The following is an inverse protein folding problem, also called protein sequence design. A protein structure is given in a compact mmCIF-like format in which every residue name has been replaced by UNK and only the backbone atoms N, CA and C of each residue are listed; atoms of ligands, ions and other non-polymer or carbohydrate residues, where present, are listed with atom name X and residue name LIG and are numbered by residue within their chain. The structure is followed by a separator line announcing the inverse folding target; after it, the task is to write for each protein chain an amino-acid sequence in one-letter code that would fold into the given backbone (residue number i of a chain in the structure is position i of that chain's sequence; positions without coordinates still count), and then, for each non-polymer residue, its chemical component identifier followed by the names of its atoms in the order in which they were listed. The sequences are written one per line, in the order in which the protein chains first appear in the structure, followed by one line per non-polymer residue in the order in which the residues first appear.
data_IF_596227103283
#
_entry.id   IF_596227103283
#
_cell.length_a   1.000
_cell.length_b   1.000
_cell.length_c   1.000
_cell.angle_alpha   90.00
_cell.angle_beta   90.00
_cell.angle_gamma   90.00
#
_symmetry.space_group_name_H-M   'P 1'
#
loop_
_entity.id
_entity.type
_entity.pdbx_description
1 polymer ?
#
# COMPACT_ATOMS: atom_id res chain seq x y z
N UNK A 1 -37.66 1.30 63.21
CA UNK A 1 -37.50 2.14 62.24
C UNK A 1 -36.22 2.04 62.13
N UNK A 2 -35.44 1.10 61.05
CA UNK A 2 -34.21 0.79 61.13
C UNK A 2 -33.83 -0.14 59.61
N UNK A 3 -33.60 0.74 58.25
CA UNK A 3 -33.55 0.18 57.47
C UNK A 3 -32.53 -0.82 57.32
N UNK A 4 -32.47 -1.83 56.35
CA UNK A 4 -31.71 -2.70 55.89
C UNK A 4 -31.67 -2.45 54.30
N UNK A 5 -30.48 -2.01 53.52
CA UNK A 5 -30.73 -2.33 52.51
C UNK A 5 -30.10 -3.35 51.84
N UNK A 6 -30.56 -3.79 50.81
CA UNK A 6 -30.10 -4.98 49.81
C UNK A 6 -29.23 -4.51 48.47
N UNK A 7 -28.21 -4.57 48.90
CA UNK A 7 -27.36 -3.94 47.85
C UNK A 7 -27.45 -5.37 46.87
N UNK A 8 -28.56 -5.27 45.46
CA UNK A 8 -28.45 -6.11 44.39
C UNK A 8 -27.24 -6.09 43.85
N UNK A 9 -26.54 -7.03 43.48
CA UNK A 9 -25.33 -7.39 42.84
C UNK A 9 -25.71 -7.04 41.24
N UNK A 10 -25.25 -6.03 40.66
CA UNK A 10 -25.29 -5.78 39.17
C UNK A 10 -24.23 -6.76 38.81
N UNK A 11 -25.02 -7.86 37.83
CA UNK A 11 -24.47 -8.50 36.81
C UNK A 11 -25.40 -8.43 35.58
N UNK A 12 -24.93 -7.73 34.62
CA UNK A 12 -25.90 -7.70 33.34
C UNK A 12 -24.35 -8.39 32.70
N UNK A 13 -24.16 -9.76 32.58
CA UNK A 13 -23.20 -10.08 31.04
C UNK A 13 -24.09 -9.52 29.61
N UNK A 14 -23.44 -8.45 28.95
CA UNK A 14 -23.78 -7.98 27.90
C UNK A 14 -23.48 -9.20 26.71
N UNK A 15 -25.01 -10.20 27.44
CA UNK A 15 -25.25 -11.23 26.44
C UNK A 15 -25.74 -10.33 24.79
N UNK A 16 -24.99 -10.53 23.66
CA UNK A 16 -25.94 -9.41 22.46
C UNK A 16 -27.20 -10.65 21.67
N UNK A 17 -28.43 -10.15 22.03
CA UNK A 17 -29.80 -10.79 21.27
C UNK A 17 -29.27 -11.16 19.69
N UNK A 18 -29.85 -12.27 19.88
CA UNK A 18 -30.03 -13.21 18.29
C UNK A 18 -30.42 -11.95 17.42
N UNK A 19 -31.10 -11.45 17.28
CA UNK A 19 -31.56 -9.91 16.37
C UNK A 19 -30.55 -8.51 16.46
N UNK A 20 -29.51 -8.56 17.58
CA UNK A 20 -28.19 -8.06 17.00
C UNK A 20 -27.29 -8.79 16.59
N UNK A 21 -27.08 -9.68 17.24
CA UNK A 21 -26.17 -10.72 15.53
C UNK A 21 -26.52 -10.64 14.66
N UNK A 22 -27.75 -10.74 14.56
CA UNK A 22 -28.49 -11.20 13.00
C UNK A 22 -28.02 -9.98 12.14
N UNK A 23 -28.39 -8.86 12.81
CA UNK A 23 -28.26 -7.16 11.96
C UNK A 23 -27.20 -6.89 11.90
N UNK A 24 -25.66 -6.91 13.04
CA UNK A 24 -24.63 -6.94 12.85
C UNK A 24 -23.87 -7.92 12.05
N UNK A 25 -24.34 -8.92 11.87
CA UNK A 25 -23.48 -10.18 10.44
C UNK A 25 -24.29 -9.55 8.82
N UNK A 26 -25.62 -8.97 9.02
CA UNK A 26 -26.16 -8.49 7.37
C UNK A 26 -25.33 -6.96 7.22
N UNK A 27 -25.40 -6.38 8.52
CA UNK A 27 -24.37 -5.18 7.94
C UNK A 27 -22.71 -5.37 7.56
N UNK A 28 -22.67 -6.46 8.49
CA UNK A 28 -21.03 -6.72 7.82
C UNK A 28 -20.81 -7.48 6.83
N UNK A 29 -22.30 -8.52 5.68
CA UNK A 29 -22.33 -9.19 4.83
C UNK A 29 -22.52 -8.28 3.67
N UNK A 30 -23.31 -6.94 4.40
CA UNK A 30 -23.77 -5.55 3.24
C UNK A 30 -22.28 -5.02 3.14
N UNK A 31 -21.12 -4.69 3.87
CA UNK A 31 -19.92 -4.06 3.42
C UNK A 31 -18.85 -5.21 2.94
N UNK A 32 -19.16 -6.20 3.07
CA UNK A 32 -18.18 -7.34 2.33
C UNK A 32 -18.91 -7.02 0.79
N UNK A 33 -20.04 -7.52 0.74
CA UNK A 33 -20.65 -6.97 -0.58
C UNK A 33 -20.67 -5.89 -1.57
N UNK A 34 -20.71 -4.53 -0.87
CA UNK A 34 -20.21 -3.18 -1.46
C UNK A 34 -19.09 -2.92 -1.59
N UNK A 35 -18.09 -3.51 -1.19
CA UNK A 35 -17.05 -3.43 -1.07
C UNK A 35 -16.37 -4.05 -2.71
N UNK A 36 -16.20 -3.15 -3.85
CA UNK A 36 -16.41 -3.76 -5.41
C UNK A 36 -14.96 -3.97 -5.20
N UNK A 37 -14.22 -3.77 -5.05
CA UNK A 37 -12.41 -3.50 -5.52
C UNK A 37 -11.61 -4.92 -4.11
N UNK A 38 -11.88 -6.12 -3.73
CA UNK A 38 -11.33 -7.22 -3.02
C UNK A 38 -9.93 -7.50 -3.81
N UNK A 39 -8.80 -7.61 -3.46
CA UNK A 39 -8.11 -7.96 -4.02
C UNK A 39 -7.14 -7.54 -5.17
N UNK A 40 -5.91 -8.41 -5.33
CA UNK A 40 -5.04 -8.09 -6.09
C UNK A 40 -5.34 -8.37 -7.64
N UNK A 41 -6.02 -7.53 -8.60
CA UNK A 41 -6.35 -8.80 -10.05
C UNK A 41 -4.89 -8.80 -10.64
N UNK A 42 -5.67 -9.05 -11.95
CA UNK A 42 -4.47 -9.97 -12.55
C UNK A 42 -3.49 -8.60 -13.24
N UNK A 43 -2.39 -8.70 -13.74
CA UNK A 43 -1.90 -7.35 -14.08
C UNK A 43 -1.92 -6.35 -13.60
N UNK A 44 -1.70 -6.55 -12.43
CA UNK A 44 -1.32 -5.41 -11.47
C UNK A 44 0.39 -5.11 -10.93
N UNK A 45 0.55 -3.75 -11.09
CA UNK A 45 2.21 -3.36 -10.41
C UNK A 45 2.05 -2.84 -9.39
N UNK A 46 2.83 -2.63 -8.85
CA UNK A 46 2.98 -1.74 -7.10
C UNK A 46 4.01 -2.73 -6.12
N UNK A 47 3.24 -1.79 -4.97
CA UNK A 47 4.33 -2.60 -3.81
C UNK A 47 3.30 -3.24 -2.41
N UNK A 48 3.96 -4.26 -2.43
CA UNK A 48 3.19 -4.99 -1.25
C UNK A 48 4.13 -4.39 0.07
N UNK A 49 2.96 -3.99 0.95
CA UNK A 49 3.95 -3.79 2.18
C UNK A 49 3.48 -4.08 3.16
N UNK A 50 4.40 -5.11 4.47
CA UNK A 50 3.56 -5.80 5.38
C UNK A 50 3.69 -4.55 6.87
N UNK A 51 2.76 -5.26 7.76
CA UNK A 51 2.87 -4.05 9.15
C UNK A 51 2.22 -4.80 9.88
N UNK A 52 2.45 -4.55 11.09
CA UNK A 52 2.03 -4.60 12.79
C UNK A 52 0.42 -5.32 12.20
N UNK A 53 -0.34 -5.99 12.81
CA UNK A 53 -1.62 -6.16 13.23
C UNK A 53 -1.85 -4.72 13.64
N UNK A 54 -3.49 -4.45 12.87
CA UNK A 54 -4.11 -3.51 13.48
C UNK A 54 -3.29 -1.71 13.26
N UNK A 55 -2.87 -1.59 13.25
CA UNK A 55 -1.68 -0.42 12.17
C UNK A 55 -1.87 -0.10 10.80
N UNK A 56 -2.65 -1.25 9.97
CA UNK A 56 -2.84 -1.04 8.35
C UNK A 56 -3.19 0.50 8.33
N UNK A 57 -4.13 1.51 8.74
CA UNK A 57 -4.40 2.66 8.03
C UNK A 57 -3.06 3.47 8.33
N UNK A 58 -2.56 3.60 9.49
CA UNK A 58 -1.27 4.29 9.79
C UNK A 58 -0.30 3.72 8.60
N UNK A 59 0.18 2.66 8.49
CA UNK A 59 0.88 1.94 7.62
C UNK A 59 0.86 2.18 6.23
N UNK A 60 -0.62 2.15 5.72
CA UNK A 60 -0.93 3.07 4.03
C UNK A 60 -0.09 4.62 4.17
N UNK A 61 -0.13 5.78 5.21
CA UNK A 61 -0.35 6.79 4.90
C UNK A 61 1.09 6.99 4.97
N UNK A 62 1.84 6.41 5.65
CA UNK A 62 3.28 5.97 5.54
C UNK A 62 3.94 6.02 4.64
N UNK A 63 3.42 4.81 4.11
CA UNK A 63 3.80 3.81 3.12
C UNK A 63 3.79 5.11 1.30
N UNK A 64 2.35 5.53 1.59
CA UNK A 64 2.35 5.91 0.42
C UNK A 64 3.04 7.37 0.29
N UNK A 65 3.20 8.46 1.79
CA UNK A 65 4.34 9.37 1.41
C UNK A 65 5.88 9.09 1.34
N UNK A 66 6.43 7.99 1.92
CA UNK A 66 7.38 7.36 1.33
C UNK A 66 7.72 6.92 -0.08
N UNK A 67 6.72 6.13 -0.64
CA UNK A 67 6.67 6.04 -2.37
C UNK A 67 6.22 7.25 -3.01
N UNK A 68 5.91 8.33 -2.45
CA UNK A 68 5.45 9.37 -3.47
C UNK A 68 6.78 10.24 -3.27
N UNK A 69 7.85 10.45 -2.36
CA UNK A 69 8.99 11.26 -2.40
C UNK A 69 10.13 10.46 -3.17
N UNK A 70 9.91 8.91 -2.79
CA UNK A 70 11.23 7.93 -3.78
C UNK A 70 10.78 8.75 -5.33
N UNK A 71 9.51 8.46 -5.81
CA UNK A 71 8.68 8.54 -6.58
C UNK A 71 9.46 9.91 -7.10
N UNK A 72 9.05 10.88 -7.01
CA UNK A 72 9.40 12.58 -7.29
C UNK A 72 10.90 12.40 -7.39
N UNK A 73 11.68 11.55 -6.91
CA UNK A 73 13.29 12.19 -7.21
C UNK A 73 13.65 11.33 -8.17
N UNK A 74 12.94 10.05 -9.13
CA UNK A 74 13.08 9.20 -9.66
C UNK A 74 12.56 10.10 -11.12
N UNK A 75 11.07 11.10 -11.05
CA UNK A 75 10.41 11.30 -11.81
C UNK A 75 10.05 12.81 -11.66
N UNK A 76 11.18 13.78 -11.96
CA UNK A 76 10.43 15.45 -11.13
C UNK A 76 9.28 15.27 -11.56
N UNK A 77 8.78 16.05 -10.95
CA UNK A 77 7.04 16.96 -11.56
C UNK A 77 6.10 15.86 -11.60
N UNK A 78 6.25 14.76 -10.88
CA UNK A 78 5.25 13.40 -10.94
C UNK A 78 4.14 13.69 -10.41
N UNK A 79 3.71 14.61 -9.77
CA UNK A 79 2.62 15.24 -9.19
C UNK A 79 2.37 16.72 -9.44
N UNK A 80 3.00 17.31 -10.55
CA UNK A 80 2.59 18.68 -10.80
C UNK A 80 2.01 18.51 -11.63
N UNK A 81 0.25 18.30 -11.52
CA UNK A 81 -0.88 18.46 -12.52
C UNK A 81 -0.31 20.13 -13.03
N UNK A 82 -0.48 20.17 -14.43
CA UNK A 82 0.33 21.04 -14.81
C UNK A 82 -1.02 22.33 -14.60
N UNK A 83 -1.25 23.25 -13.72
CA UNK A 83 -2.38 24.25 -13.43
C UNK A 83 -1.00 25.73 -13.27
N UNK A 84 -0.28 25.80 -13.87
CA UNK A 84 0.36 27.21 -14.31
C UNK A 84 -1.24 28.00 -14.55
N UNK A 85 -1.37 28.52 -13.34
CA UNK A 85 -2.02 29.91 -13.41
C UNK A 85 -1.40 30.69 -11.62
N UNK A 86 -1.13 31.51 -12.15
CA UNK A 86 -0.57 32.90 -11.70
C UNK A 86 0.09 33.50 -10.34
N UNK A 87 0.82 34.50 -10.39
CA UNK A 87 1.21 35.14 -9.23
C UNK A 87 0.87 35.85 -8.04
N UNK A 88 1.08 35.85 -6.92
CA UNK A 88 0.47 36.67 -6.15
C UNK A 88 0.92 36.14 -4.46
N UNK A 89 1.66 37.13 -3.81
CA UNK A 89 1.49 37.42 -2.34
C UNK A 89 1.95 36.62 -1.72
N UNK A 90 2.91 36.90 -0.68
CA UNK A 90 3.83 36.76 0.52
C UNK A 90 2.65 36.72 1.57
N UNK A 91 2.38 35.91 2.23
CA UNK A 91 2.22 35.52 3.28
C UNK A 91 2.03 34.45 4.14
N UNK A 92 1.94 34.03 5.21
CA UNK A 92 1.53 32.89 6.03
C UNK A 92 2.36 31.33 5.76
N UNK A 93 3.66 30.92 6.08
CA UNK A 93 3.95 30.08 6.34
C UNK A 93 2.80 28.70 7.30
N UNK A 94 1.49 29.28 7.53
CA UNK A 94 1.19 28.24 8.52
C UNK A 94 0.18 27.94 7.91
N UNK A 95 -0.10 28.05 6.14
CA UNK A 95 -1.58 27.55 5.47
C UNK A 95 -0.76 26.62 4.56
N UNK A 96 0.47 27.14 4.23
CA UNK A 96 1.21 25.85 3.20
C UNK A 96 1.26 24.36 3.78
N UNK A 97 1.19 24.18 5.35
CA UNK A 97 1.21 22.62 5.82
C UNK A 97 -0.06 22.54 5.22
N UNK A 98 -1.53 23.00 6.31
CA UNK A 98 -2.77 22.46 5.34
C UNK A 98 -3.06 22.56 4.20
N UNK A 99 -2.60 23.22 3.10
CA UNK A 99 -2.45 22.98 1.88
C UNK A 99 -1.39 21.80 0.87
N UNK A 100 -0.38 21.68 1.75
CA UNK A 100 0.21 20.05 1.84
C UNK A 100 -0.35 18.97 2.36
N UNK A 101 -1.17 19.01 3.30
CA UNK A 101 -2.03 18.22 4.07
C UNK A 101 -3.21 17.78 2.92
N UNK A 102 -3.69 19.26 2.39
CA UNK A 102 -4.99 19.08 1.23
C UNK A 102 -4.74 18.69 0.14
N UNK A 103 -3.45 18.76 -0.24
CA UNK A 103 -2.93 17.89 -1.53
C UNK A 103 -2.99 16.59 -1.25
N UNK A 104 -2.14 15.65 -0.02
CA UNK A 104 -2.00 14.46 0.36
C UNK A 104 -3.80 13.78 0.62
N UNK A 105 -4.67 14.67 0.84
CA UNK A 105 -6.09 14.21 0.88
C UNK A 105 -6.65 14.00 0.08
N UNK A 106 -6.37 15.22 -1.30
CA UNK A 106 -6.95 14.93 -2.72
C UNK A 106 -6.34 13.74 -3.43
N UNK A 107 -4.79 13.58 -3.47
CA UNK A 107 -4.66 11.91 -4.34
C UNK A 107 -5.50 10.76 -3.28
N UNK A 108 -6.36 10.87 -2.52
CA UNK A 108 -7.06 9.95 -2.06
C UNK A 108 -8.38 10.07 -2.58
N UNK A 109 -8.87 10.94 -3.07
CA UNK A 109 -10.25 11.11 -3.76
C UNK A 109 -10.54 12.16 -4.84
N UNK A 110 -10.24 11.54 -5.63
CA UNK A 110 -10.56 11.92 -7.06
C UNK A 110 -10.52 13.09 -8.21
N UNK A 111 -10.10 12.98 -9.60
CA UNK A 111 -9.85 14.10 -10.21
C UNK A 111 -8.42 15.01 -10.24
N UNK A 112 -7.81 14.32 -11.00
CA UNK A 112 -6.16 14.08 -10.71
C UNK A 112 -5.23 12.90 -10.63
N UNK A 113 -4.97 12.38 -11.52
CA UNK A 113 -4.56 10.85 -12.10
C UNK A 113 -3.94 10.19 -10.89
N UNK A 114 -4.38 9.74 -10.21
CA UNK A 114 -3.65 9.19 -8.81
C UNK A 114 -2.69 8.35 -9.16
N UNK A 115 -1.27 8.91 -8.86
CA UNK A 115 0.07 7.63 -9.11
C UNK A 115 -0.11 6.50 -8.00
N UNK A 116 -0.34 6.49 -7.39
CA UNK A 116 -0.83 5.15 -6.16
C UNK A 116 -2.16 5.23 -5.70
N UNK A 117 -2.70 3.74 -5.89
CA UNK A 117 -3.60 3.67 -5.44
C UNK A 117 -3.28 2.35 -4.55
N UNK A 118 -4.86 2.31 -3.24
CA UNK A 118 -4.49 1.29 -2.35
C UNK A 118 -5.40 0.49 -2.98
N UNK A 119 -5.34 -1.27 -2.89
CA UNK A 119 -6.00 -2.15 -3.03
C UNK A 119 -5.99 -3.15 -1.42
N UNK A 120 -7.08 -3.96 -1.31
CA UNK A 120 -7.51 -4.40 -0.42
C UNK A 120 -7.14 -5.99 -0.50
N UNK A 121 -5.82 -6.40 -0.11
CA UNK A 121 -5.27 -8.02 -0.17
C UNK A 121 -5.95 -8.86 0.38
N UNK A 122 -7.04 -8.52 1.37
CA UNK A 122 -7.89 -9.23 2.50
C UNK A 122 -7.16 -9.93 3.39
N UNK A 123 -5.99 -9.88 3.54
CA UNK A 123 -4.85 -10.31 4.62
C UNK A 123 -4.67 -9.12 5.87
N UNK A 124 -4.90 -9.12 6.77
CA UNK A 124 -4.67 -8.64 8.15
C UNK A 124 -2.98 -8.06 7.68
N UNK A 125 -2.61 -7.25 8.48
CA UNK A 125 -1.42 -6.45 8.29
C UNK A 125 -0.48 -6.81 7.18
N UNK A 126 -1.11 -6.91 5.80
CA UNK A 126 -0.63 -6.69 4.59
C UNK A 126 -1.50 -5.75 4.21
N UNK A 127 -0.76 -4.71 2.98
CA UNK A 127 -1.53 -3.58 2.34
C UNK A 127 -0.70 -3.92 0.66
N UNK A 128 -1.61 -3.65 -0.35
CA UNK A 128 -0.94 -3.32 -1.61
C UNK A 128 -1.10 -2.13 -1.75
N UNK A 129 -0.03 -1.12 -2.33
CA UNK A 129 -0.25 -0.17 -3.18
C UNK A 129 0.25 -0.55 -4.67
N UNK A 130 -0.75 -0.12 -5.59
CA UNK A 130 -0.74 -0.50 -6.83
C UNK A 130 0.09 1.16 -7.03
N UNK A 131 0.43 1.10 -8.52
CA UNK A 131 0.70 1.85 -9.26
C UNK A 131 0.13 2.17 -10.57
N UNK A 132 -0.75 3.45 -10.81
CA UNK A 132 -1.63 3.44 -11.91
C UNK A 132 -0.86 4.13 -13.16
N UNK A 133 0.09 4.04 -13.25
CA UNK A 133 1.43 4.82 -14.11
C UNK A 133 2.19 3.54 -14.56
N UNK A 134 2.30 4.05 -16.35
CA UNK A 134 3.33 2.30 -16.61
C UNK A 134 5.35 2.93 -16.35
N UNK A 135 4.95 3.89 -16.23
CA UNK A 135 6.11 4.50 -16.80
C UNK A 135 7.18 4.53 -15.27
N UNK A 136 6.87 4.71 -13.95
CA UNK A 136 7.48 3.97 -12.68
C UNK A 136 7.70 2.68 -12.95
N UNK A 137 8.38 1.89 -12.33
CA UNK A 137 9.01 0.59 -12.07
C UNK A 137 8.86 0.24 -10.34
N UNK A 138 8.72 -0.25 -10.10
CA UNK A 138 8.02 -0.81 -8.80
C UNK A 138 9.39 -1.03 -8.02
N UNK A 139 10.53 -1.76 -8.69
CA UNK A 139 11.68 -2.11 -8.00
C UNK A 139 12.42 -0.79 -8.02
N UNK A 140 12.67 0.40 -8.74
CA UNK A 140 13.47 1.22 -8.57
C UNK A 140 12.76 2.14 -7.68
N UNK A 141 11.47 2.50 -7.51
CA UNK A 141 11.21 3.07 -6.40
C UNK A 141 11.18 2.74 -4.50
N UNK A 142 11.14 1.17 -4.97
CA UNK A 142 11.40 1.20 -3.50
C UNK A 142 12.94 0.30 -3.50
N UNK A 143 13.77 0.54 -4.17
CA UNK A 143 15.30 0.59 -4.29
C UNK A 143 16.01 2.33 -3.52
N UNK A 144 15.09 3.43 -4.30
CA UNK A 144 15.62 4.71 -3.77
C UNK A 144 14.93 4.79 -2.41
N UNK A 145 14.04 4.32 -1.71
CA UNK A 145 13.70 4.18 -0.88
C UNK A 145 14.57 3.83 0.41
N UNK A 146 14.92 2.63 -0.05
CA UNK A 146 16.07 2.02 0.77
C UNK A 146 17.15 2.52 0.62
N UNK A 147 17.78 3.01 -0.55
CA UNK A 147 19.29 3.45 -0.56
C UNK A 147 19.16 4.51 -0.06
N UNK A 148 17.73 5.49 0.12
CA UNK A 148 18.10 6.80 1.15
C UNK A 148 18.46 5.89 2.71
N UNK A 149 17.47 5.16 3.20
CA UNK A 149 17.88 4.77 4.72
C UNK A 149 18.91 3.92 4.65
N UNK A 150 19.38 4.10 3.96
CA UNK A 150 21.02 3.27 3.46
C UNK A 150 22.24 4.26 4.16
N UNK A 151 21.62 5.72 3.15
CA UNK A 151 22.37 6.67 3.45
C UNK A 151 21.92 7.83 5.02
N UNK A 152 20.91 7.70 5.21
CA UNK A 152 21.02 8.13 6.02
C UNK A 152 20.85 7.88 7.20
N UNK A 153 20.68 6.48 7.63
CA UNK A 153 20.47 5.28 8.53
C UNK A 153 19.33 5.38 9.15
N UNK A 154 18.06 6.28 8.66
CA UNK A 154 17.20 6.57 9.89
C UNK A 154 15.41 5.84 8.90
N UNK A 155 15.08 5.25 9.92
CA UNK A 155 14.30 4.40 9.09
C UNK A 155 12.77 5.35 9.70
N UNK A 156 12.17 5.61 8.36
CA UNK A 156 11.16 6.95 8.67
C UNK A 156 9.71 6.36 8.51
N UNK A 157 9.66 4.83 8.67
CA UNK A 157 8.21 4.26 8.58
C UNK A 157 8.46 3.70 10.17
N UNK A 158 7.10 3.46 11.04
CA UNK A 158 7.10 3.09 12.07
C UNK A 158 6.41 1.72 12.15
N UNK A 159 5.42 1.87 10.94
CA UNK A 159 4.62 0.51 10.68
C UNK A 159 4.76 -0.35 10.01
N UNK A 160 5.30 -0.26 8.69
CA UNK A 160 6.09 -1.09 7.60
C UNK A 160 7.15 -1.66 8.25
N UNK A 161 7.17 -2.55 8.17
CA UNK A 161 8.23 -3.70 8.08
C UNK A 161 8.66 -4.53 6.78
N UNK A 162 8.04 -4.65 5.81
CA UNK A 162 8.72 -5.08 4.68
C UNK A 162 8.51 -4.03 3.41
N UNK A 163 9.16 -3.86 2.09
CA UNK A 163 8.42 -3.29 1.02
C UNK A 163 9.25 -4.35 0.00
N UNK A 164 7.87 -4.96 -0.86
CA UNK A 164 7.98 -5.41 -1.46
C UNK A 164 7.71 -5.36 -2.97
N UNK A 165 8.45 -5.27 -4.12
CA UNK A 165 8.27 -4.71 -5.56
C UNK A 165 7.50 -6.08 -6.08
N UNK A 166 6.72 -5.53 -6.97
CA UNK A 166 5.78 -6.14 -7.64
C UNK A 166 5.36 -5.88 -9.04
N UNK A 167 6.18 -6.55 -10.00
CA UNK A 167 5.99 -5.94 -11.16
C UNK A 167 4.92 -6.57 -12.21
N UNK A 168 4.29 -7.62 -11.71
CA UNK A 168 2.93 -8.62 -12.06
C UNK A 168 2.58 -9.17 -11.30
N UNK A 169 1.12 -9.81 -11.80
CA UNK A 169 0.51 -10.24 -11.04
C UNK A 169 -0.66 -11.00 -11.80
N UNK A 170 -1.12 -12.08 -11.46
CA UNK A 170 -2.08 -13.22 -12.24
C UNK A 170 -2.82 -14.25 -11.39
N UNK A 171 -3.84 -14.38 -11.90
CA UNK A 171 -4.72 -15.34 -10.99
C UNK A 171 -4.13 -16.47 -11.10
N UNK A 172 -4.48 -17.04 -9.53
CA UNK A 172 -3.56 -18.04 -8.59
C UNK A 172 -3.43 -19.26 -9.47
N UNK A 173 -3.12 -19.56 -10.81
CA UNK A 173 -3.59 -20.91 -11.47
C UNK A 173 -1.91 -21.38 -11.68
N UNK A 174 -1.27 -22.28 -11.82
CA UNK A 174 0.25 -22.63 -11.75
C UNK A 174 0.83 -22.40 -12.74
N UNK A 175 -0.35 -22.38 -14.48
CA UNK A 175 0.29 -22.68 -15.88
C UNK A 175 0.64 -20.85 -15.99
N UNK A 176 -0.43 -19.93 -15.42
CA UNK A 176 -0.18 -18.39 -15.50
C UNK A 176 0.44 -17.81 -14.79
N UNK A 177 1.10 -18.53 -13.84
CA UNK A 177 2.02 -18.25 -13.10
C UNK A 177 3.55 -18.04 -13.40
N UNK A 178 3.39 -19.49 -14.56
CA UNK A 178 4.80 -19.75 -15.03
C UNK A 178 4.93 -19.21 -15.81
N UNK A 179 4.09 -18.91 -16.62
CA UNK A 179 4.35 -18.10 -17.66
C UNK A 179 4.67 -16.63 -17.53
N UNK A 180 4.15 -16.16 -16.71
CA UNK A 180 4.76 -14.81 -15.86
C UNK A 180 5.72 -14.69 -15.34
N UNK A 181 6.57 -15.78 -14.77
CA UNK A 181 7.67 -15.38 -14.04
C UNK A 181 8.72 -15.64 -15.48
N UNK A 182 8.19 -16.68 -16.67
CA UNK A 182 8.93 -16.89 -17.99
C UNK A 182 9.41 -15.55 -18.32
N UNK A 183 8.55 -14.94 -18.19
CA UNK A 183 8.57 -13.42 -19.30
C UNK A 183 9.54 -12.65 -17.97
N UNK A 184 8.74 -12.45 -16.80
CA UNK A 184 9.44 -11.46 -15.91
C UNK A 184 11.50 -12.15 -15.91
N UNK A 185 11.54 -13.28 -15.88
CA UNK A 185 12.87 -13.84 -15.87
C UNK A 185 13.82 -13.27 -17.64
N UNK A 186 13.02 -13.67 -18.30
CA UNK A 186 13.68 -12.89 -19.50
C UNK A 186 13.90 -11.49 -19.63
N UNK A 187 12.98 -10.57 -18.91
CA UNK A 187 13.25 -9.40 -18.86
C UNK A 187 13.95 -8.72 -18.06
N UNK A 188 14.63 -9.55 -16.98
CA UNK A 188 15.11 -8.58 -15.62
C UNK A 188 16.02 -9.38 -15.02
N UNK A 189 16.36 -10.86 -15.72
CA UNK A 189 17.82 -11.51 -15.50
C UNK A 189 19.03 -10.82 -16.62
N UNK A 190 19.93 -11.13 -16.31
CA UNK A 190 20.99 -10.98 -17.44
C UNK A 190 20.81 -11.79 -18.03
N UNK A 191 21.28 -11.85 -19.54
CA UNK A 191 21.58 -12.89 -20.57
C UNK A 191 22.64 -14.02 -20.67
N UNK A 192 22.23 -14.95 -20.13
CA UNK A 192 23.20 -16.05 -19.89
C UNK A 192 24.07 -15.60 -21.59
N UNK A 193 25.08 -14.91 -21.11
CA UNK A 193 26.73 -15.07 -21.84
C UNK A 193 26.60 -16.57 -22.39
N UNK A 194 26.21 -17.15 -23.99
CA UNK A 194 26.25 -18.10 -24.34
C UNK A 194 27.93 -18.79 -24.91
N UNK A 195 29.03 -17.72 -25.22
CA UNK A 195 29.80 -17.45 -25.62
C UNK A 195 31.45 -17.85 -24.42
N UNK A 196 31.32 -17.90 -23.36
CA UNK A 196 32.48 -17.60 -22.96
C UNK A 196 32.79 -18.96 -21.61
N UNK A 197 33.21 -19.73 -21.85
CA UNK A 197 34.05 -20.96 -21.32
C UNK A 197 33.88 -21.16 -19.79
N UNK A 198 33.93 -19.91 -19.34
CA UNK A 198 33.97 -19.83 -17.73
C UNK A 198 33.31 -18.73 -17.29
N UNK A 199 32.26 -18.20 -17.70
CA UNK A 199 31.72 -16.92 -17.15
C UNK A 199 30.43 -17.52 -16.24
N UNK A 200 29.95 -16.99 -14.93
CA UNK A 200 28.87 -17.18 -14.32
C UNK A 200 27.53 -17.34 -14.66
N UNK A 201 26.90 -18.65 -14.90
CA UNK A 201 25.79 -18.52 -15.29
C UNK A 201 24.66 -17.84 -14.01
N UNK A 202 24.00 -16.88 -15.02
CA UNK A 202 23.42 -16.10 -13.98
C UNK A 202 22.73 -16.96 -12.67
N UNK A 203 22.26 -17.36 -11.65
CA UNK A 203 21.69 -18.67 -10.62
C UNK A 203 20.84 -17.37 -10.37
N UNK A 204 19.55 -18.56 -10.10
CA UNK A 204 18.61 -17.12 -9.30
C UNK A 204 17.54 -18.33 -8.51
N UNK A 205 16.75 -18.06 -7.23
CA UNK A 205 15.73 -18.58 -6.17
C UNK A 205 14.63 -18.42 -6.90
N UNK A 206 13.68 -19.19 -6.76
CA UNK A 206 12.50 -19.10 -6.71
C UNK A 206 12.01 -19.57 -5.13
N UNK A 207 11.66 -18.20 -4.34
CA UNK A 207 10.74 -18.43 -3.19
C UNK A 207 9.16 -18.27 -3.42
N UNK A 208 8.60 -19.41 -2.84
CA UNK A 208 6.89 -19.16 -2.36
C UNK A 208 6.72 -18.88 -1.29
#
# INVERSE_FOLDING_TARGET
MAETENRSIGDKSSVLTYTQIKAKRQRYMRKVATSKDKGIKSRQRGVLVTCGTRQESQCIKESLLLLSESAEKLIPGLFDDGSKNDEGSSADKAKNLEDELGKLRHQGKGQGGAVFSRSDVGVHGTIFIKFERDDLDPAKVVTELLDDVRETGQNRSRYAVRFIPVHDSCYAKPAEAAAMCQKLAKEKLPPAKEDAEDSEKPTFAIVF
#
